data_IF_942767001838
#
_entry.id   IF_942767001838
#
_cell.length_a   1.000
_cell.length_b   1.000
_cell.length_c   1.000
_cell.angle_alpha   90.00
_cell.angle_beta   90.00
_cell.angle_gamma   90.00
#
_symmetry.space_group_name_H-M   'P 1'
#
loop_
_entity.id
_entity.type
_entity.pdbx_description
1 polymer ?
#
# COMPACT_ATOMS: atom_id res chain seq x y z
N UNK A 1 -9.40 1.36 -2.21
CA UNK A 1 -9.59 3.27 -1.60
C UNK A 1 -11.26 2.99 -1.50
N UNK A 2 -11.85 3.47 -3.01
CA UNK A 2 -13.09 3.68 -3.64
C UNK A 2 -13.82 2.51 -2.77
N UNK A 3 -13.84 1.17 -2.51
CA UNK A 3 -14.56 0.12 -1.97
C UNK A 3 -14.91 0.72 -0.36
N UNK A 4 -13.33 1.09 0.21
CA UNK A 4 -14.13 2.00 1.46
C UNK A 4 -14.79 2.56 1.60
N UNK A 5 -14.35 3.50 0.75
CA UNK A 5 -15.69 4.93 0.68
C UNK A 5 -16.96 4.48 0.32
N UNK A 6 -17.00 3.66 -0.23
CA UNK A 6 -18.48 2.87 -0.95
C UNK A 6 -19.50 2.48 0.23
N UNK A 7 -18.53 1.62 1.01
CA UNK A 7 -18.99 0.93 2.07
C UNK A 7 -19.58 2.07 3.31
N UNK A 8 -18.99 2.99 3.83
CA UNK A 8 -19.35 4.15 4.52
C UNK A 8 -20.68 5.02 4.16
N UNK A 9 -20.47 5.00 2.60
CA UNK A 9 -21.24 6.16 2.22
C UNK A 9 -22.57 5.52 2.01
N UNK A 10 -22.81 4.14 1.52
CA UNK A 10 -24.22 3.90 1.10
C UNK A 10 -24.29 2.66 2.44
N UNK A 11 -23.68 3.07 3.52
CA UNK A 11 -24.18 2.24 5.10
C UNK A 11 -25.63 2.33 5.40
N UNK A 12 -26.13 1.51 5.93
CA UNK A 12 -28.18 1.49 6.26
C UNK A 12 -27.87 0.75 7.95
N UNK A 13 -29.15 1.62 8.07
CA UNK A 13 -29.31 1.07 9.46
C UNK A 13 -30.34 -0.27 9.25
N UNK A 14 -31.20 -0.98 9.64
CA UNK A 14 -31.99 -2.13 9.78
C UNK A 14 -33.10 -1.62 8.99
N UNK A 15 -33.36 -0.78 9.19
CA UNK A 15 -35.01 -0.22 8.38
C UNK A 15 -34.44 0.47 7.02
N UNK A 16 -33.22 -0.40 6.44
CA UNK A 16 -32.48 0.54 5.07
C UNK A 16 -32.02 2.01 5.18
N UNK A 17 -32.27 2.77 5.88
CA UNK A 17 -31.88 3.81 5.86
C UNK A 17 -30.68 4.73 5.97
N UNK A 18 -30.41 5.28 5.56
CA UNK A 18 -28.93 5.67 5.08
C UNK A 18 -28.59 6.96 6.20
N UNK A 19 -27.10 5.97 6.39
CA UNK A 19 -26.41 6.48 7.75
C UNK A 19 -25.80 7.91 7.66
N UNK A 20 -24.91 8.07 6.27
CA UNK A 20 -24.30 8.66 5.75
C UNK A 20 -24.92 9.85 5.50
N UNK A 21 -25.92 10.45 5.34
CA UNK A 21 -26.74 11.08 4.90
C UNK A 21 -26.52 12.99 5.41
N UNK A 22 -26.61 12.93 6.93
CA UNK A 22 -25.99 13.66 7.74
C UNK A 22 -24.14 14.21 7.10
N UNK A 23 -23.96 13.46 6.10
CA UNK A 23 -22.27 13.65 6.47
C UNK A 23 -21.70 13.74 5.00
N UNK A 24 -22.72 14.05 3.99
CA UNK A 24 -22.29 13.96 2.71
C UNK A 24 -21.99 15.38 2.24
N UNK A 25 -22.53 16.42 2.51
CA UNK A 25 -21.65 17.74 2.71
C UNK A 25 -22.21 18.45 3.90
N UNK A 26 -20.93 18.94 4.54
CA UNK A 26 -21.53 20.08 5.62
C UNK A 26 -22.19 21.04 5.16
N UNK A 27 -22.64 22.22 6.01
CA UNK A 27 -23.95 23.55 5.65
C UNK A 27 -21.98 24.50 5.68
N UNK A 28 -22.19 25.41 5.04
CA UNK A 28 -21.15 26.79 4.64
C UNK A 28 -21.59 27.47 5.97
N UNK A 29 -20.15 28.15 5.93
CA UNK A 29 -20.08 28.71 7.17
C UNK A 29 -20.72 29.86 7.91
N UNK A 30 -21.43 30.31 6.87
CA UNK A 30 -22.30 31.51 6.35
C UNK A 30 -23.99 31.03 7.07
N UNK A 31 -23.68 30.03 6.38
CA UNK A 31 -25.62 28.99 7.35
C UNK A 31 -25.21 28.77 8.49
N UNK A 32 -24.14 28.34 9.21
CA UNK A 32 -24.04 27.78 10.42
C UNK A 32 -22.16 28.25 11.12
N UNK A 33 -22.43 28.88 11.38
CA UNK A 33 -21.12 29.89 11.47
C UNK A 33 -20.55 29.14 12.88
N UNK A 34 -21.69 28.90 13.90
CA UNK A 34 -21.43 28.31 15.44
C UNK A 34 -19.97 26.44 15.06
N UNK A 35 -20.93 26.59 14.00
CA UNK A 35 -20.15 24.86 13.71
C UNK A 35 -18.54 25.00 13.18
N UNK A 36 -18.27 26.15 13.12
CA UNK A 36 -17.07 26.58 12.56
C UNK A 36 -16.13 27.27 13.87
N UNK A 37 -17.02 27.42 14.55
CA UNK A 37 -16.23 28.25 16.00
C UNK A 37 -15.45 27.19 16.52
N UNK A 38 -16.12 25.74 16.69
CA UNK A 38 -15.95 24.64 17.48
C UNK A 38 -14.94 23.63 16.81
N UNK A 39 -15.46 23.32 15.63
CA UNK A 39 -14.72 22.70 14.91
C UNK A 39 -13.54 23.20 13.51
N UNK A 40 -12.67 22.63 14.02
CA UNK A 40 -10.94 23.17 13.25
C UNK A 40 -10.85 22.53 11.86
N UNK A 41 -10.63 21.58 12.00
CA UNK A 41 -11.21 20.59 10.31
C UNK A 41 -12.08 20.52 10.28
N UNK A 42 -13.24 21.29 9.65
CA UNK A 42 -14.10 20.78 9.19
C UNK A 42 -14.20 19.66 7.59
N UNK A 43 -14.96 18.42 7.65
CA UNK A 43 -14.65 17.01 7.18
C UNK A 43 -16.13 16.85 6.38
N UNK A 44 -16.32 16.36 5.34
CA UNK A 44 -17.70 15.85 5.16
C UNK A 44 -17.12 14.65 3.68
N UNK A 45 -17.75 13.77 3.32
CA UNK A 45 -17.87 12.71 2.04
C UNK A 45 -17.70 13.46 0.86
N UNK A 46 -17.90 14.86 0.40
CA UNK A 46 -17.56 15.16 -0.45
C UNK A 46 -16.02 15.80 -0.73
N UNK A 47 -15.83 16.32 0.21
CA UNK A 47 -14.28 16.74 0.27
C UNK A 47 -13.60 15.11 -0.08
N UNK A 48 -14.12 14.39 0.86
CA UNK A 48 -13.45 13.09 1.13
C UNK A 48 -13.40 12.53 -0.53
N UNK A 49 -14.50 12.47 -1.71
CA UNK A 49 -14.42 12.20 -2.21
C UNK A 49 -13.66 12.35 -3.38
N UNK A 50 -13.91 14.29 -3.33
CA UNK A 50 -12.97 15.31 -4.11
C UNK A 50 -11.38 14.49 -3.99
N UNK A 51 -11.03 14.30 -2.82
CA UNK A 51 -9.85 14.08 -2.79
C UNK A 51 -9.65 12.62 -3.34
N UNK A 52 -10.58 11.84 -3.30
CA UNK A 52 -9.86 10.24 -3.67
C UNK A 52 -10.27 10.63 -5.37
N UNK A 53 -11.25 11.61 -5.97
CA UNK A 53 -11.26 11.60 -7.58
C UNK A 53 -9.72 12.26 -7.66
N UNK A 54 -8.96 13.24 -7.21
CA UNK A 54 -7.89 13.66 -7.37
C UNK A 54 -6.76 12.78 -6.93
N UNK A 55 -7.09 11.82 -6.84
CA UNK A 55 -6.12 10.85 -6.32
C UNK A 55 -4.98 11.29 -5.13
N UNK A 56 -5.61 12.06 -3.99
CA UNK A 56 -4.87 12.65 -3.11
C UNK A 56 -4.18 11.65 -2.31
N UNK A 57 -4.89 10.64 -1.82
CA UNK A 57 -4.58 9.70 -0.94
C UNK A 57 -3.19 8.71 -1.23
N UNK A 58 -2.26 8.61 -0.79
CA UNK A 58 -1.17 7.82 -1.48
C UNK A 58 -1.08 6.60 -0.77
N UNK A 59 -2.16 6.24 0.61
CA UNK A 59 -2.03 5.12 1.16
C UNK A 59 -3.57 5.06 1.84
N UNK A 60 -3.92 4.13 1.49
CA UNK A 60 -6.11 3.91 2.30
C UNK A 60 -5.69 4.62 3.84
N UNK A 61 -5.01 4.09 4.87
CA UNK A 61 -5.06 4.35 5.72
C UNK A 61 -4.96 6.04 6.26
N UNK A 62 -4.53 6.60 5.08
CA UNK A 62 -4.97 8.43 4.55
C UNK A 62 -6.23 8.51 4.61
N UNK A 63 -6.86 7.45 3.86
CA UNK A 63 -8.48 7.88 3.43
C UNK A 63 -9.41 7.41 4.96
N UNK A 64 -8.80 6.97 5.64
CA UNK A 64 -9.64 5.97 7.14
C UNK A 64 -9.23 7.26 8.28
N UNK A 65 -7.95 8.01 7.91
CA UNK A 65 -7.99 9.08 8.67
C UNK A 65 -8.92 10.57 8.66
N UNK A 66 -9.04 10.52 7.07
CA UNK A 66 -10.47 11.40 6.78
C UNK A 66 -11.49 10.85 7.04
N UNK A 67 -12.11 10.21 6.99
CA UNK A 67 -13.75 9.22 7.57
C UNK A 67 -13.42 9.45 9.18
N UNK A 68 -12.49 9.61 9.55
CA UNK A 68 -12.55 9.37 11.39
C UNK A 68 -12.38 10.80 11.91
N UNK A 69 -11.64 11.31 11.45
CA UNK A 69 -12.04 12.73 11.31
C UNK A 69 -13.10 13.51 11.58
N UNK A 70 -13.77 13.31 10.12
CA UNK A 70 -15.26 13.86 10.01
C UNK A 70 -16.22 13.08 10.95
N UNK A 71 -16.03 11.86 11.50
CA UNK A 71 -16.96 10.81 12.29
C UNK A 71 -16.68 11.49 13.92
N UNK A 72 -15.94 11.81 14.54
CA UNK A 72 -14.61 12.28 15.37
C UNK A 72 -15.10 13.73 15.68
N UNK A 73 -15.36 15.06 14.14
CA UNK A 73 -15.98 16.51 14.26
C UNK A 73 -17.49 16.04 14.56
N UNK A 74 -18.43 15.10 14.49
CA UNK A 74 -19.44 15.02 14.25
C UNK A 74 -20.12 14.55 15.53
N UNK A 75 -19.21 13.73 16.24
CA UNK A 75 -19.64 13.31 17.52
C UNK A 75 -19.03 14.34 18.99
N UNK A 76 -18.33 15.18 18.57
CA UNK A 76 -17.59 16.50 18.91
C UNK A 76 -18.27 17.54 19.03
N UNK A 77 -19.42 17.91 17.89
CA UNK A 77 -19.81 18.86 17.87
C UNK A 77 -21.95 18.47 18.08
N UNK A 78 -22.24 17.49 17.80
CA UNK A 78 -23.57 16.72 18.31
C UNK A 78 -23.66 16.10 19.56
N UNK A 79 -25.01 16.28 20.84
CA UNK A 79 -24.99 15.59 21.06
C UNK A 79 -25.06 14.41 21.61
N UNK A 80 -24.57 13.29 22.54
CA UNK A 80 -24.73 11.94 22.18
C UNK A 80 -26.20 11.13 21.74
N UNK A 81 -27.15 11.45 22.43
CA UNK A 81 -28.62 11.35 22.18
C UNK A 81 -29.13 11.99 21.14
N UNK A 82 -28.58 12.76 20.24
CA UNK A 82 -29.00 13.04 18.79
C UNK A 82 -28.63 11.84 17.72
N UNK A 83 -29.38 11.59 16.50
CA UNK A 83 -29.58 10.71 15.61
C UNK A 83 -28.06 11.04 14.90
N UNK A 84 -27.85 11.85 14.55
CA UNK A 84 -26.25 12.53 13.81
C UNK A 84 -24.80 11.56 14.70
N UNK A 85 -24.85 11.70 15.94
CA UNK A 85 -23.96 11.24 16.92
C UNK A 85 -23.80 9.84 16.67
N UNK A 86 -25.18 9.15 17.07
CA UNK A 86 -25.63 7.87 16.85
C UNK A 86 -24.91 6.84 15.46
N UNK A 87 -25.12 7.91 14.65
CA UNK A 87 -24.86 7.19 13.17
C UNK A 87 -23.72 7.69 12.52
N UNK A 88 -22.62 8.41 13.32
CA UNK A 88 -21.48 8.78 13.43
C UNK A 88 -20.71 7.61 14.20
N UNK A 89 -21.14 6.92 15.49
CA UNK A 89 -20.44 6.02 16.56
C UNK A 89 -20.23 4.33 15.26
N UNK A 90 -21.82 4.60 14.95
CA UNK A 90 -21.86 3.15 13.64
C UNK A 90 -21.45 3.41 12.88
N UNK A 91 -21.04 4.63 12.23
CA UNK A 91 -20.44 4.42 10.89
C UNK A 91 -18.79 4.11 11.39
N UNK A 92 -18.04 4.73 12.50
CA UNK A 92 -17.18 4.75 13.27
C UNK A 92 -16.60 3.20 13.47
N UNK A 93 -17.47 2.68 13.75
CA UNK A 93 -17.24 1.21 14.40
C UNK A 93 -17.08 0.69 12.84
N UNK A 94 -17.72 0.74 11.84
CA UNK A 94 -17.83 0.36 10.72
C UNK A 94 -16.45 0.18 9.64
N UNK A 95 -15.72 1.44 9.72
CA UNK A 95 -14.99 2.18 9.11
C UNK A 95 -13.36 1.33 9.84
N UNK A 96 -13.73 1.18 11.38
CA UNK A 96 -12.63 0.29 11.80
C UNK A 96 -12.29 -1.13 11.82
N UNK A 97 -13.87 -1.72 11.56
CA UNK A 97 -13.39 -2.87 11.19
C UNK A 97 -13.09 -2.98 9.73
N UNK A 98 -13.53 -2.43 8.70
CA UNK A 98 -12.81 -2.44 7.51
C UNK A 98 -11.06 -1.86 7.69
N UNK A 99 -11.02 -1.15 8.24
CA UNK A 99 -9.62 -0.79 8.68
C UNK A 99 -8.94 -2.13 8.93
N UNK A 100 -9.38 -3.08 9.90
CA UNK A 100 -8.94 -4.37 10.34
C UNK A 100 -8.53 -5.01 9.14
N UNK A 101 -9.30 -4.94 8.88
CA UNK A 101 -9.71 -5.91 7.27
C UNK A 101 -9.02 -5.65 6.25
N UNK A 102 -8.52 -4.51 6.03
CA UNK A 102 -7.82 -4.29 5.20
C UNK A 102 -5.79 -4.11 5.16
N UNK A 103 -5.68 -4.16 6.89
CA UNK A 103 -4.67 -4.34 7.62
C UNK A 103 -4.29 -5.63 7.85
N UNK A 104 -5.13 -6.57 7.97
CA UNK A 104 -5.19 -7.73 7.77
C UNK A 104 -4.51 -8.58 6.35
N UNK A 105 -5.42 -8.17 4.98
CA UNK A 105 -4.99 -8.28 3.97
C UNK A 105 -3.51 -7.59 3.52
N UNK A 106 -3.03 -6.66 4.07
CA UNK A 106 -1.64 -6.20 3.68
C UNK A 106 -1.15 -7.16 4.20
N UNK A 107 -0.98 -7.46 4.93
CA UNK A 107 -0.15 -8.30 5.71
C UNK A 107 -0.04 -9.99 5.20
N UNK A 108 -1.52 -10.52 4.97
CA UNK A 108 -1.49 -12.03 4.12
C UNK A 108 -1.09 -11.63 2.77
N UNK A 109 -1.22 -10.61 1.90
CA UNK A 109 -0.55 -10.49 0.67
C UNK A 109 0.30 -10.72 0.46
N UNK A 110 1.18 -11.66 0.27
CA UNK A 110 2.64 -12.63 0.11
C UNK A 110 2.95 -10.98 -0.75
N UNK A 111 4.05 -10.21 -0.32
CA UNK A 111 4.96 -9.33 -1.67
C UNK A 111 5.62 -10.72 -2.60
N UNK A 112 5.27 -10.84 -3.61
CA UNK A 112 5.39 -11.58 -4.50
C UNK A 112 7.19 -11.45 -4.69
N UNK A 113 7.92 -9.88 -4.89
CA UNK A 113 9.07 -10.28 -4.64
C UNK A 113 9.69 -10.37 -3.55
N UNK A 114 9.04 -10.53 -2.28
CA UNK A 114 10.13 -11.08 -1.02
C UNK A 114 9.29 -12.45 -0.68
N UNK A 115 8.54 -12.91 -1.62
CA UNK A 115 8.54 -14.80 -1.89
C UNK A 115 9.33 -15.04 -2.63
N UNK A 116 9.56 -14.37 -4.24
CA UNK A 116 10.49 -14.61 -4.84
C UNK A 116 11.96 -14.43 -4.84
N UNK A 117 12.39 -13.57 -3.72
CA UNK A 117 13.52 -13.54 -3.11
C UNK A 117 14.11 -14.47 -2.32
N UNK A 118 13.01 -15.51 -1.67
CA UNK A 118 12.98 -15.93 -0.16
C UNK A 118 13.19 -17.30 -1.32
N UNK A 119 12.65 -17.70 -1.85
CA UNK A 119 12.99 -18.76 -2.58
C UNK A 119 14.35 -18.80 -3.43
N UNK A 120 15.00 -17.49 -4.04
CA UNK A 120 16.17 -17.49 -4.30
C UNK A 120 17.38 -17.43 -3.35
N UNK A 121 16.97 -17.36 -1.95
CA UNK A 121 17.83 -16.83 -1.08
C UNK A 121 17.87 -18.66 -0.61
N UNK A 122 16.70 -19.24 0.32
CA UNK A 122 17.13 -20.48 -0.09
C UNK A 122 17.38 -21.16 -0.99
N UNK A 123 17.43 -21.36 -2.39
CA UNK A 123 18.06 -21.77 -3.13
C UNK A 123 19.54 -22.08 -2.96
N UNK A 124 20.45 -20.78 -2.75
CA UNK A 124 21.50 -20.27 -2.61
C UNK A 124 22.23 -20.28 -1.60
N UNK A 125 21.22 -20.79 -0.27
CA UNK A 125 21.70 -21.17 1.03
C UNK A 125 22.22 -22.34 0.56
N UNK A 126 21.41 -23.18 0.32
CA UNK A 126 21.29 -24.97 0.03
C UNK A 126 22.57 -25.30 -1.05
N UNK A 127 23.07 -24.29 -2.05
CA UNK A 127 23.82 -23.91 -2.86
C UNK A 127 25.21 -24.31 -2.37
N UNK A 128 24.95 -23.41 -1.13
CA UNK A 128 26.47 -22.34 -0.96
C UNK A 128 26.78 -23.59 0.47
N UNK A 129 26.04 -24.04 1.19
CA UNK A 129 25.70 -25.06 2.48
C UNK A 129 25.92 -26.79 1.96
N UNK A 130 25.63 -26.73 1.02
CA UNK A 130 25.87 -28.32 0.68
C UNK A 130 27.08 -28.85 1.19
N UNK A 131 27.64 -29.41 1.87
CA UNK A 131 29.19 -30.26 2.01
C UNK A 131 29.03 -31.66 1.31
N UNK A 132 30.47 -32.01 1.01
CA UNK A 132 30.46 -33.57 0.27
C UNK A 132 31.01 -34.44 1.89
N UNK A 133 30.72 -35.60 1.68
CA UNK A 133 30.99 -36.35 2.87
C UNK A 133 32.07 -36.11 3.99
N UNK A 134 33.44 -35.91 3.41
CA UNK A 134 34.70 -34.67 3.38
C UNK A 134 34.46 -33.61 4.78
N UNK A 135 33.09 -32.94 4.56
CA UNK A 135 32.73 -31.71 5.26
C UNK A 135 33.00 -30.89 4.30
N UNK A 136 33.75 -30.76 3.15
CA UNK A 136 33.77 -29.01 2.04
C UNK A 136 33.04 -29.32 1.23
N UNK A 137 32.89 -27.58 0.99
CA UNK A 137 31.46 -27.42 0.46
C UNK A 137 31.65 -27.38 -1.15
N UNK A 138 30.19 -28.19 -1.79
CA UNK A 138 30.60 -28.32 -3.21
C UNK A 138 30.73 -27.22 -4.18
N UNK A 139 30.63 -25.87 -3.65
CA UNK A 139 30.75 -25.01 -4.32
C UNK A 139 32.12 -23.99 -4.23
N UNK A 140 32.89 -24.70 -3.64
CA UNK A 140 34.08 -24.65 -3.48
C UNK A 140 35.06 -25.50 -4.83
N UNK A 141 34.40 -25.85 -5.51
CA UNK A 141 35.13 -26.63 -6.93
C UNK A 141 34.96 -26.14 -7.81
N UNK A 142 34.46 -24.48 -7.49
CA UNK A 142 33.84 -23.67 -8.65
C UNK A 142 34.63 -22.36 -8.54
N UNK A 143 35.84 -22.80 -7.41
CA UNK A 143 36.72 -21.38 -7.40
C UNK A 143 37.35 -21.22 -8.51
N UNK A 144 38.27 -21.88 -8.96
CA UNK A 144 39.16 -22.59 -10.10
C UNK A 144 38.84 -22.24 -11.00
N UNK A 145 37.60 -22.36 -11.75
CA UNK A 145 36.89 -22.73 -13.00
C UNK A 145 37.40 -21.03 -14.02
N UNK A 146 37.40 -19.99 -13.25
CA UNK A 146 37.36 -18.97 -14.26
C UNK A 146 39.40 -19.02 -14.43
N UNK A 147 39.61 -19.21 -13.88
CA UNK A 147 41.75 -19.39 -14.00
C UNK A 147 41.39 -20.67 -15.49
N UNK A 148 40.97 -21.80 -15.23
CA UNK A 148 41.30 -23.07 -15.89
C UNK A 148 40.58 -22.50 -17.14
N UNK A 149 39.02 -21.39 -17.53
CA UNK A 149 38.96 -21.23 -18.44
C UNK A 149 39.93 -20.07 -18.96
N UNK A 150 40.37 -18.88 -18.38
CA UNK A 150 41.35 -18.50 -18.99
C UNK A 150 42.81 -19.26 -19.04
N UNK A 151 43.08 -20.24 -18.70
CA UNK A 151 44.22 -21.26 -19.40
C UNK A 151 43.96 -22.13 -20.42
N UNK A 152 42.62 -22.03 -20.74
CA UNK A 152 42.35 -22.64 -22.12
C UNK A 152 41.97 -21.45 -23.50
N UNK A 153 42.80 -20.26 -22.82
CA UNK A 153 42.56 -19.30 -24.14
C UNK A 153 40.92 -18.93 -24.45
N UNK A 154 39.93 -19.21 -23.33
CA UNK A 154 38.46 -18.96 -23.79
C UNK A 154 38.39 -17.53 -23.76
N UNK A 155 37.46 -16.58 -24.70
CA UNK A 155 36.94 -15.35 -24.58
C UNK A 155 36.16 -14.98 -23.59
N UNK A 156 36.13 -13.90 -23.09
CA UNK A 156 35.57 -13.37 -21.25
C UNK A 156 34.01 -13.60 -21.82
N UNK A 157 33.31 -13.35 -22.94
CA UNK A 157 32.04 -13.28 -23.17
C UNK A 157 31.30 -14.85 -22.90
N UNK A 158 32.21 -15.84 -23.45
CA UNK A 158 31.90 -17.02 -22.84
C UNK A 158 32.17 -17.95 -21.70
N UNK A 159 32.41 -17.38 -21.14
CA UNK A 159 32.31 -17.78 -19.32
C UNK A 159 31.57 -17.71 -18.87
N UNK A 160 30.62 -19.11 -18.18
CA UNK A 160 29.50 -18.95 -17.78
C UNK A 160 29.77 -18.22 -16.20
N UNK A 161 28.45 -17.63 -16.31
CA UNK A 161 28.39 -16.94 -15.10
C UNK A 161 28.88 -17.46 -13.55
N UNK A 162 29.47 -16.81 -12.78
CA UNK A 162 29.52 -17.67 -11.66
C UNK A 162 28.86 -17.90 -10.48
N UNK A 163 28.72 -18.32 -9.64
CA UNK A 163 27.87 -18.21 -8.60
C UNK A 163 27.54 -17.04 -7.75
N UNK A 164 28.98 -16.26 -7.65
CA UNK A 164 28.56 -14.82 -7.09
C UNK A 164 28.02 -13.94 -7.90
N UNK A 165 28.33 -14.25 -9.63
CA UNK A 165 27.64 -12.93 -10.42
C UNK A 165 26.06 -13.21 -10.71
N UNK A 166 25.68 -14.67 -10.45
CA UNK A 166 24.37 -14.62 -10.30
C UNK A 166 23.77 -14.61 -9.54
N UNK A 167 24.20 -14.54 -8.11
CA UNK A 167 23.95 -13.84 -6.79
C UNK A 167 23.90 -12.32 -6.89
N UNK A 168 24.17 -11.71 -7.70
CA UNK A 168 24.25 -9.98 -7.82
C UNK A 168 23.93 -9.48 -8.46
N UNK A 169 23.48 -10.55 -10.05
CA UNK A 169 22.28 -10.32 -11.05
C UNK A 169 21.33 -10.14 -9.99
N UNK A 170 20.63 -11.37 -9.42
CA UNK A 170 19.61 -11.50 -8.75
C UNK A 170 19.43 -10.73 -7.86
N UNK A 171 20.23 -9.83 -6.71
CA UNK A 171 20.25 -8.98 -6.24
C UNK A 171 20.02 -7.68 -6.52
N UNK A 172 20.67 -7.60 -7.72
CA UNK A 172 20.19 -6.19 -8.78
C UNK A 172 18.77 -6.07 -9.16
N UNK A 173 18.54 -7.36 -10.20
CA UNK A 173 17.51 -7.44 -10.71
C UNK A 173 16.00 -7.44 -9.79
N UNK A 174 15.85 -7.70 -8.30
CA UNK A 174 15.01 -7.00 -7.06
C UNK A 174 15.10 -5.31 -6.83
N UNK A 175 16.35 -4.91 -6.76
CA UNK A 175 16.55 -3.55 -6.46
C UNK A 175 15.92 -2.53 -7.93
N UNK A 176 16.39 -2.81 -9.09
CA UNK A 176 15.76 -2.77 -10.39
C UNK A 176 14.27 -2.40 -10.15
N UNK A 177 13.76 -4.21 -10.00
CA UNK A 177 12.43 -3.97 -10.02
C UNK A 177 11.52 -3.80 -9.11
N UNK A 178 12.05 -2.97 -7.55
CA UNK A 178 11.59 -2.22 -6.76
C UNK A 178 11.55 -0.34 -7.52
N UNK A 179 12.89 -0.51 -8.18
CA UNK A 179 13.10 0.95 -8.61
C UNK A 179 11.81 1.44 -9.99
N UNK A 180 11.47 0.07 -10.39
CA UNK A 180 10.78 0.51 -11.65
C UNK A 180 9.10 0.13 -11.06
N UNK A 181 9.14 -0.62 -10.10
CA UNK A 181 7.72 -0.63 -9.48
C UNK A 181 7.46 0.69 -9.19
N UNK A 182 8.35 1.44 -8.41
CA UNK A 182 7.94 3.03 -7.84
C UNK A 182 8.09 3.91 -9.07
N UNK A 183 8.59 3.92 -10.00
CA UNK A 183 8.80 4.18 -11.28
C UNK A 183 7.70 4.48 -11.89
N UNK A 184 6.91 3.01 -12.05
CA UNK A 184 5.62 3.06 -12.78
C UNK A 184 4.11 3.56 -12.08
N UNK A 185 5.16 3.41 -9.91
CA UNK A 185 4.13 4.33 -9.55
C UNK A 185 3.93 5.48 -9.87
N UNK A 186 5.25 6.00 -9.85
CA UNK A 186 5.55 7.85 -10.06
C UNK A 186 4.61 8.39 -11.12
N UNK A 187 5.32 7.79 -12.21
CA UNK A 187 4.95 8.30 -14.10
C UNK A 187 2.97 7.81 -14.17
N UNK A 188 2.19 6.82 -13.15
CA UNK A 188 1.17 6.65 -13.57
C UNK A 188 0.31 7.64 -12.67
N UNK A 189 1.27 8.33 -11.53
CA UNK A 189 0.83 9.28 -10.43
C UNK A 189 1.32 10.40 -11.45
N UNK A 190 1.96 10.79 -11.91
CA UNK A 190 2.22 12.20 -13.28
C UNK A 190 1.33 12.04 -14.27
N UNK A 191 0.91 10.92 -14.97
CA UNK A 191 0.09 10.94 -15.85
C UNK A 191 -1.40 11.00 -15.46
N UNK A 192 -1.77 10.92 -14.42
CA UNK A 192 -2.95 11.49 -13.94
C UNK A 192 -2.88 12.99 -13.46
N UNK A 193 -1.52 13.32 -13.18
CA UNK A 193 -1.97 14.70 -13.54
C UNK A 193 -1.72 15.51 -14.81
N UNK A 194 -1.27 15.04 -15.80
CA UNK A 194 -1.41 15.35 -17.04
C UNK A 194 -2.66 15.82 -17.76
N UNK A 195 -3.24 14.81 -17.03
CA UNK A 195 -4.81 14.66 -17.86
C UNK A 195 -5.65 15.95 -17.05
N UNK A 196 -5.64 16.81 -16.24
CA UNK A 196 -6.29 17.64 -15.48
C UNK A 196 -5.72 18.79 -15.83
N UNK A 197 -4.81 19.08 -16.66
CA UNK A 197 -4.42 20.47 -17.59
C UNK A 197 -5.10 20.98 -18.89
N UNK A 198 -5.30 19.69 -19.61
CA UNK A 198 -5.53 20.24 -20.90
C UNK A 198 -7.50 19.65 -21.17
N UNK A 199 -8.51 20.45 -19.79
CA UNK A 199 -9.63 19.89 -19.82
C UNK A 199 -9.84 21.48 -19.07
#
# INVERSE_FOLDING_TARGET
>A
MWRLYSVVREATDADGRKLAGAFIKLPTKEEYPDYYEVIRKPMDLQRIQHRLQAHGYGRWIDLVADLSLMLENACKYNEPESTIYKDAVTLQRLVMEKKRELGAAEDCMPRVQMEIRSMFTNIFVAVFSTKDSEGRCRCDSFAELPDLLKARGLPRDEWPFSLDQIKRNIDKLFEDATELQLTFIRERDAQCKGVLVST
#
